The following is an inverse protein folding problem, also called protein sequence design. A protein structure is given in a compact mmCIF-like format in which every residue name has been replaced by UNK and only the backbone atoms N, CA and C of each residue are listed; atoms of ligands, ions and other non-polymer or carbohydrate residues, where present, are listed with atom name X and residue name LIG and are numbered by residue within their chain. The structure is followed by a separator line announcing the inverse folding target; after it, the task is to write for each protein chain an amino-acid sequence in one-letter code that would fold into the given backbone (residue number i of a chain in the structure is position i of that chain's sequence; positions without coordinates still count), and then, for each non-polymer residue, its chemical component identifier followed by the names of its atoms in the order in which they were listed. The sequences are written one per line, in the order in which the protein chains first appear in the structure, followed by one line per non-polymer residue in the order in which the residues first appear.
data_IF_395258055312
#
_entry.id   IF_395258055312
#
_cell.length_a   1.000
_cell.length_b   1.000
_cell.length_c   1.000
_cell.angle_alpha   90.00
_cell.angle_beta   90.00
_cell.angle_gamma   90.00
#
_symmetry.space_group_name_H-M   'P 1'
#
loop_
_entity.id
_entity.type
_entity.pdbx_description
1 polymer ?
#
# COMPACT_ATOMS: atom_id res chain seq x y z
N UNK A 1 -32.78 19.56 54.55
CA UNK A 1 -32.25 20.09 53.09
C UNK A 1 -31.23 20.80 53.13
N UNK A 2 -30.15 19.98 52.95
CA UNK A 2 -28.95 20.62 52.77
C UNK A 2 -28.31 21.69 51.55
N UNK A 3 -28.10 22.74 51.81
CA UNK A 3 -28.33 23.67 50.51
C UNK A 3 -26.59 23.42 49.54
N UNK A 4 -26.98 22.59 48.24
CA UNK A 4 -26.00 22.08 47.69
C UNK A 4 -24.94 23.16 46.81
N UNK A 5 -25.47 24.49 46.83
CA UNK A 5 -25.33 25.82 46.12
C UNK A 5 -23.99 26.63 46.45
N UNK A 6 -23.31 26.36 47.90
CA UNK A 6 -22.21 27.01 48.11
C UNK A 6 -21.03 26.84 47.95
N UNK A 7 -20.55 26.33 47.21
CA UNK A 7 -19.17 25.28 46.83
C UNK A 7 -18.55 25.58 45.72
N UNK A 8 -19.44 26.31 44.75
CA UNK A 8 -18.88 27.24 43.33
C UNK A 8 -18.17 28.13 43.30
N UNK A 9 -18.21 28.76 44.27
CA UNK A 9 -17.94 30.56 43.95
C UNK A 9 -16.58 30.97 44.78
N UNK A 10 -15.57 30.13 45.28
CA UNK A 10 -14.27 30.99 45.40
C UNK A 10 -13.27 29.94 44.85
N UNK A 11 -13.19 29.07 43.70
CA UNK A 11 -12.03 28.82 42.62
C UNK A 11 -11.47 30.78 42.36
N UNK A 12 -10.71 30.63 42.61
CA UNK A 12 -10.24 32.14 42.36
C UNK A 12 -9.38 31.72 40.79
N UNK A 13 -9.41 33.10 40.17
CA UNK A 13 -9.00 33.64 38.84
C UNK A 13 -7.58 32.89 38.95
N UNK A 14 -6.83 32.52 39.40
CA UNK A 14 -5.47 31.91 40.02
C UNK A 14 -5.49 30.47 39.72
N UNK A 15 -6.29 29.80 39.81
CA UNK A 15 -6.75 28.25 39.84
C UNK A 15 -6.89 27.83 38.64
N UNK A 16 -8.23 28.63 38.11
CA UNK A 16 -8.79 28.47 36.62
C UNK A 16 -7.43 28.89 35.72
N UNK A 17 -6.77 30.18 35.77
CA UNK A 17 -5.70 30.09 34.82
C UNK A 17 -4.32 29.03 35.48
N UNK A 18 -4.19 28.31 36.48
CA UNK A 18 -3.33 27.25 36.60
C UNK A 18 -3.60 25.44 35.98
N UNK A 19 -4.93 25.55 36.15
CA UNK A 19 -5.71 24.95 35.52
C UNK A 19 -5.79 24.82 33.86
N UNK A 20 -5.83 26.09 33.27
CA UNK A 20 -6.02 26.27 31.91
C UNK A 20 -4.48 26.19 31.26
N UNK A 21 -3.41 26.57 32.49
CA UNK A 21 -1.92 26.51 31.58
C UNK A 21 -1.52 24.94 31.66
N UNK A 22 -1.99 24.06 32.55
CA UNK A 22 -1.59 22.48 32.65
C UNK A 22 -2.54 21.49 31.70
N UNK A 23 -3.36 22.05 31.60
CA UNK A 23 -4.27 21.78 29.95
C UNK A 23 -3.59 22.04 28.89
N UNK A 24 -2.96 22.92 28.67
CA UNK A 24 -2.36 23.61 27.25
C UNK A 24 -1.17 22.98 27.30
N UNK A 25 -0.36 22.73 28.83
CA UNK A 25 0.74 22.23 28.35
C UNK A 25 0.48 20.87 28.13
N UNK A 26 0.03 20.01 28.87
CA UNK A 26 -0.89 18.48 28.52
C UNK A 26 -1.30 18.28 26.76
N UNK A 27 -2.19 18.86 26.49
CA UNK A 27 -2.14 19.52 24.82
C UNK A 27 -0.77 19.44 23.93
N UNK A 28 0.29 20.12 24.35
CA UNK A 28 1.49 20.24 23.73
C UNK A 28 2.20 19.23 24.31
N UNK A 29 2.25 18.21 25.04
CA UNK A 29 2.66 17.54 25.51
C UNK A 29 2.62 16.49 24.32
N UNK A 30 1.02 15.97 24.16
CA UNK A 30 0.25 14.88 23.51
C UNK A 30 0.67 15.40 21.88
N UNK A 31 0.74 16.60 21.26
CA UNK A 31 0.89 16.62 20.44
C UNK A 31 2.49 16.91 19.86
N UNK A 32 3.90 16.49 20.44
CA UNK A 32 4.61 16.04 20.53
C UNK A 32 5.05 14.84 21.10
N UNK A 33 3.92 14.08 21.03
CA UNK A 33 4.42 12.24 21.04
C UNK A 33 4.03 11.47 19.39
N UNK A 34 4.03 12.24 18.26
CA UNK A 34 4.58 11.64 17.49
C UNK A 34 5.39 11.27 17.39
N UNK A 35 5.86 10.15 17.66
CA UNK A 35 7.15 9.13 17.78
C UNK A 35 6.87 8.91 16.30
N UNK A 36 8.03 9.53 15.28
CA UNK A 36 8.35 9.06 14.00
C UNK A 36 9.56 7.89 14.49
N UNK A 37 8.78 6.92 14.24
CA UNK A 37 9.55 5.53 14.17
C UNK A 37 10.70 5.63 13.97
N UNK A 38 11.81 5.42 14.58
CA UNK A 38 13.07 5.28 14.10
C UNK A 38 13.04 4.56 13.40
N UNK A 39 13.59 4.29 11.95
CA UNK A 39 14.02 3.37 11.42
C UNK A 39 15.11 2.61 11.97
N UNK A 40 14.96 1.55 12.71
CA UNK A 40 16.10 0.94 13.11
C UNK A 40 16.63 -0.12 11.86
N UNK A 41 17.84 0.81 11.88
CA UNK A 41 18.67 0.08 10.44
C UNK A 41 19.55 -1.10 11.09
N UNK A 42 19.75 -1.92 9.87
CA UNK A 42 20.30 -3.13 10.45
C UNK A 42 21.84 -2.87 10.50
N UNK A 43 22.12 -3.82 11.47
CA UNK A 43 23.75 -4.04 11.98
C UNK A 43 24.50 -5.19 11.40
N UNK A 44 25.41 -5.19 10.34
CA UNK A 44 26.05 -6.32 9.97
C UNK A 44 27.66 -6.19 10.30
N UNK A 45 28.09 -7.37 10.54
CA UNK A 45 29.25 -6.94 11.12
C UNK A 45 30.53 -7.03 10.36
N UNK A 46 31.16 -5.94 10.28
CA UNK A 46 32.49 -5.44 9.22
C UNK A 46 31.82 -4.57 8.42
N UNK A 47 30.49 -4.35 8.51
CA UNK A 47 30.19 -3.18 7.34
C UNK A 47 29.87 -1.72 8.10
N UNK A 48 29.78 -0.58 7.50
CA UNK A 48 29.61 0.74 7.94
C UNK A 48 28.57 1.09 6.63
N UNK A 49 27.77 2.47 7.37
CA UNK A 49 26.96 3.13 6.84
C UNK A 49 27.70 4.28 6.03
N UNK A 50 27.73 4.27 4.59
CA UNK A 50 28.51 5.44 3.83
C UNK A 50 27.80 6.45 3.59
N UNK A 51 26.45 5.96 2.97
CA UNK A 51 25.71 7.49 2.58
C UNK A 51 25.31 7.67 1.65
N UNK A 52 24.05 7.61 1.26
CA UNK A 52 23.54 7.76 0.02
C UNK A 52 24.52 8.41 -1.72
N UNK A 53 25.26 9.53 -0.93
CA UNK A 53 26.29 10.26 -1.90
C UNK A 53 27.16 9.55 -2.67
N UNK A 54 27.55 8.34 -1.99
CA UNK A 54 29.08 7.31 -2.10
C UNK A 54 28.17 6.60 -3.32
N UNK A 55 26.55 6.33 -2.76
CA UNK A 55 26.63 5.59 -4.06
C UNK A 55 26.12 6.34 -5.46
N UNK A 56 25.97 7.41 -5.48
CA UNK A 56 25.58 8.15 -7.06
C UNK A 56 27.02 7.61 -7.59
N UNK A 57 28.34 7.62 -6.82
CA UNK A 57 29.50 7.47 -8.12
C UNK A 57 29.42 6.50 -8.96
N UNK A 58 28.63 5.08 -8.58
CA UNK A 58 28.48 4.16 -9.54
C UNK A 58 27.02 3.92 -9.94
N UNK A 59 26.16 4.38 -9.17
CA UNK A 59 24.58 4.42 -9.39
C UNK A 59 23.73 5.58 -9.47
N UNK A 60 24.53 6.50 -10.50
CA UNK A 60 23.87 7.81 -10.46
C UNK A 60 22.36 8.13 -11.56
N UNK A 61 22.39 6.86 -12.33
CA UNK A 61 20.55 6.97 -12.91
C UNK A 61 19.60 5.87 -11.76
N UNK A 62 20.36 5.46 -10.89
CA UNK A 62 18.95 5.00 -9.86
C UNK A 62 18.97 6.07 -9.08
N UNK A 63 20.08 6.65 -8.65
CA UNK A 63 20.05 7.55 -7.27
C UNK A 63 19.24 9.05 -8.40
N UNK A 64 19.99 9.38 -9.57
CA UNK A 64 18.79 10.28 -10.03
C UNK A 64 17.08 10.08 -10.09
N UNK A 65 17.03 8.77 -10.30
CA UNK A 65 15.49 8.64 -10.73
C UNK A 65 14.91 8.48 -9.09
N UNK A 66 15.60 7.57 -7.94
CA UNK A 66 15.48 7.37 -6.31
C UNK A 66 14.84 8.85 -5.93
N UNK A 67 15.43 9.96 -5.98
CA UNK A 67 15.59 11.74 -5.73
C UNK A 67 13.91 12.07 -5.81
N UNK A 68 13.42 11.68 -6.40
CA UNK A 68 11.90 11.77 -7.38
C UNK A 68 10.91 10.46 -6.39
N UNK A 69 11.36 9.42 -5.89
CA UNK A 69 10.85 8.83 -5.39
C UNK A 69 9.98 9.31 -4.23
N UNK A 70 8.81 8.83 -3.64
CA UNK A 70 8.38 8.76 -2.12
C UNK A 70 9.33 8.41 -0.98
N UNK A 71 10.15 7.49 -1.25
CA UNK A 71 11.20 7.07 -0.24
C UNK A 71 12.33 7.71 -0.51
N UNK A 72 12.33 8.65 -1.14
CA UNK A 72 13.82 9.78 -1.73
C UNK A 72 13.49 10.62 0.31
N UNK A 73 12.29 10.69 0.79
CA UNK A 73 12.54 11.46 1.67
C UNK A 73 12.57 10.79 3.28
N UNK A 74 12.76 9.40 3.02
CA UNK A 74 13.36 8.35 4.42
C UNK A 74 14.86 9.02 4.51
N UNK A 75 14.50 10.15 5.49
CA UNK A 75 16.13 10.51 6.18
C UNK A 75 16.18 9.88 7.44
N UNK A 76 16.80 8.38 7.06
CA UNK A 76 17.32 8.06 8.18
C UNK A 76 18.69 8.32 8.94
N UNK A 77 19.00 9.11 9.96
CA UNK A 77 20.39 9.17 10.11
C UNK A 77 20.76 8.53 10.22
N UNK A 78 22.12 7.43 9.91
CA UNK A 78 23.10 6.63 10.27
C UNK A 78 24.01 7.14 11.47
N UNK A 79 24.75 5.81 11.98
CA UNK A 79 25.42 5.39 13.34
C UNK A 79 26.39 7.44 13.20
N UNK A 80 26.86 7.54 12.30
CA UNK A 80 27.14 9.16 12.21
C UNK A 80 27.00 10.33 11.35
N UNK A 81 25.11 10.07 11.26
CA UNK A 81 24.74 11.56 11.26
C UNK A 81 24.28 11.47 9.82
N UNK A 82 25.16 10.29 9.05
CA UNK A 82 24.94 10.40 7.24
C UNK A 82 23.17 10.45 6.70
N UNK A 83 22.88 10.41 5.68
CA UNK A 83 21.78 10.21 4.97
C UNK A 83 22.18 8.74 4.44
N UNK A 84 21.07 8.15 5.30
CA UNK A 84 20.91 6.57 5.12
C UNK A 84 19.67 6.22 4.09
N UNK A 85 19.31 6.68 3.17
CA UNK A 85 18.40 6.97 2.51
C UNK A 85 18.36 5.67 1.53
N UNK A 86 19.41 5.14 0.83
CA UNK A 86 19.57 3.50 -0.03
C UNK A 86 19.75 2.67 0.77
N UNK A 87 20.70 3.17 1.86
CA UNK A 87 21.22 2.26 2.69
C UNK A 87 19.51 1.52 4.11
N UNK A 88 18.96 2.37 4.26
CA UNK A 88 17.42 2.20 4.72
C UNK A 88 17.10 0.90 4.55
N UNK A 89 17.01 0.37 3.30
CA UNK A 89 16.84 -0.82 2.68
C UNK A 89 17.89 -2.02 2.17
N UNK A 90 18.72 -1.39 1.77
CA UNK A 90 19.86 -2.23 1.47
C UNK A 90 20.95 -2.36 2.50
N UNK A 91 21.55 -1.91 3.53
CA UNK A 91 21.88 -2.04 4.89
C UNK A 91 23.12 -1.26 4.41
N UNK A 92 24.24 -1.54 5.29
CA UNK A 92 25.16 -0.50 5.24
C UNK A 92 26.69 -1.14 4.47
N UNK A 93 26.87 -0.38 3.67
CA UNK A 93 27.06 -1.09 2.18
C UNK A 93 28.92 -0.36 1.96
N UNK A 94 29.52 0.17 3.05
CA UNK A 94 30.97 0.31 3.00
C UNK A 94 31.83 -1.06 2.36
N UNK A 95 31.36 -2.59 3.00
CA UNK A 95 31.95 -3.24 1.74
C UNK A 95 31.84 -3.84 0.69
N UNK A 96 30.55 -3.49 0.22
CA UNK A 96 30.05 -3.21 -1.35
C UNK A 96 31.00 -2.18 -2.16
N UNK A 97 31.34 -1.28 -1.22
CA UNK A 97 31.62 0.04 -2.15
C UNK A 97 33.44 -0.35 -1.74
N UNK A 98 34.07 -0.85 -0.96
CA UNK A 98 35.73 -1.20 -0.35
C UNK A 98 35.78 -1.90 -1.88
N UNK A 99 34.89 -2.97 -2.07
CA UNK A 99 35.40 -4.25 -3.22
C UNK A 99 35.12 -3.90 -4.82
N UNK A 100 34.67 -2.19 -5.27
CA UNK A 100 34.16 -2.07 -6.42
C UNK A 100 33.32 -2.60 -7.00
N UNK A 101 32.04 -3.56 -5.98
CA UNK A 101 30.63 -3.89 -6.15
C UNK A 101 30.84 -5.14 -6.35
N UNK A 102 32.35 -6.06 -5.95
CA UNK A 102 32.22 -7.02 -5.99
C UNK A 102 31.59 -7.99 -4.88
N UNK A 103 31.20 -7.44 -3.50
CA UNK A 103 30.62 -8.33 -2.35
C UNK A 103 29.15 -7.19 -2.93
N UNK A 104 28.16 -8.10 -2.67
CA UNK A 104 26.84 -7.46 -2.84
C UNK A 104 26.63 -6.83 -1.38
N UNK A 105 25.45 -5.60 -1.42
CA UNK A 105 25.05 -5.21 -0.29
C UNK A 105 23.91 -6.07 0.59
N UNK A 106 24.43 -5.95 2.16
CA UNK A 106 23.70 -7.18 2.90
C UNK A 106 22.21 -7.59 2.51
N UNK A 107 21.82 -6.70 1.94
CA UNK A 107 20.11 -6.72 1.38
C UNK A 107 19.94 -6.33 -0.47
N UNK A 108 20.35 -7.11 -0.87
CA UNK A 108 19.92 -6.81 -2.68
C UNK A 108 18.98 -7.72 -3.47
N UNK A 109 18.17 -6.77 -3.52
CA UNK A 109 16.86 -6.94 -4.24
C UNK A 109 17.01 -7.15 -5.90
N UNK A 110 17.18 -8.96 -6.28
CA UNK A 110 16.89 -9.24 -7.84
C UNK A 110 14.81 -8.81 -7.84
N UNK A 111 14.81 -8.22 -8.52
CA UNK A 111 13.38 -8.05 -9.48
C UNK A 111 12.70 -9.57 -10.11
N UNK A 112 12.62 -10.34 -9.51
CA UNK A 112 11.57 -11.29 -10.58
C UNK A 112 12.24 -13.00 -10.11
N UNK A 113 12.10 -13.74 -9.78
CA UNK A 113 11.83 -15.01 -9.22
C UNK A 113 12.73 -15.10 -8.14
N UNK A 114 12.23 -16.23 -7.19
CA UNK A 114 13.06 -16.81 -6.22
C UNK A 114 14.35 -17.41 -6.83
N UNK A 115 14.96 -16.84 -7.55
CA UNK A 115 16.31 -17.54 -7.37
C UNK A 115 16.86 -17.85 -6.25
N UNK A 116 17.00 -18.81 -5.40
CA UNK A 116 17.71 -19.38 -4.82
C UNK A 116 19.25 -20.00 -5.63
N UNK A 117 20.11 -18.74 -5.48
CA UNK A 117 21.50 -19.00 -5.60
C UNK A 117 22.10 -17.60 -6.44
N UNK A 118 22.60 -16.98 -5.13
CA UNK A 118 23.71 -15.90 -5.43
C UNK A 118 25.00 -17.05 -5.33
N UNK A 119 25.57 -17.32 -6.28
CA UNK A 119 27.13 -17.95 -6.62
C UNK A 119 27.84 -17.20 -5.92
N UNK A 120 28.66 -16.12 -5.80
CA UNK A 120 29.12 -15.17 -5.34
C UNK A 120 28.96 -14.20 -4.25
N UNK A 121 28.91 -14.23 -2.87
CA UNK A 121 29.07 -13.29 -2.03
C UNK A 121 28.59 -13.93 -0.58
N UNK A 122 29.44 -12.95 0.09
CA UNK A 122 29.51 -13.06 1.86
C UNK A 122 28.26 -13.23 2.06
N UNK A 123 27.13 -12.32 1.84
CA UNK A 123 25.91 -12.35 1.82
C UNK A 123 25.43 -12.81 0.76
N UNK A 124 23.75 -14.23 1.05
CA UNK A 124 23.43 -14.56 -0.28
C UNK A 124 22.06 -13.68 -0.50
N UNK A 125 21.88 -14.21 -1.58
CA UNK A 125 20.63 -12.94 -2.30
C UNK A 125 19.24 -13.41 -1.18
N UNK A 126 18.74 -12.44 -0.57
CA UNK A 126 17.62 -12.36 -0.03
C UNK A 126 16.29 -13.21 -0.73
N UNK A 127 15.93 -13.84 0.30
CA UNK A 127 14.29 -14.58 -0.30
C UNK A 127 13.20 -13.98 -0.13
N UNK A 128 11.96 -13.89 -1.05
CA UNK A 128 10.85 -13.65 -1.02
C UNK A 128 10.34 -12.41 0.46
N UNK A 129 10.74 -13.27 1.22
CA UNK A 129 10.53 -13.72 2.47
C UNK A 129 11.34 -12.39 3.01
N UNK A 130 12.16 -12.13 3.05
CA UNK A 130 13.35 -10.76 3.38
C UNK A 130 12.92 -9.96 2.92
N UNK A 131 12.78 -9.93 1.26
CA UNK A 131 12.04 -8.71 0.98
C UNK A 131 11.04 -8.01 1.62
N UNK A 132 9.95 -8.68 2.16
CA UNK A 132 8.96 -8.41 2.38
C UNK A 132 9.37 -8.19 4.03
N UNK A 133 10.09 -8.65 4.77
CA UNK A 133 10.54 -8.37 6.11
C UNK A 133 11.29 -6.71 6.34
N UNK A 134 11.86 -6.27 5.08
CA UNK A 134 12.66 -5.11 5.20
C UNK A 134 11.10 -4.09 5.16
N UNK A 135 10.27 -4.25 3.69
CA UNK A 135 9.07 -3.28 3.66
C UNK A 135 8.24 -3.23 4.73
N UNK A 136 8.06 -3.90 5.39
CA UNK A 136 7.05 -4.40 6.70
C UNK A 136 7.60 -3.66 7.95
N UNK A 137 8.89 -3.34 7.69
CA UNK A 137 9.75 -2.19 8.91
C UNK A 137 8.52 -1.32 8.90
N UNK A 138 8.18 -0.77 8.04
CA UNK A 138 7.65 0.66 7.85
C UNK A 138 6.39 0.32 8.07
N UNK A 139 5.66 -0.71 6.64
CA UNK A 139 4.99 -1.04 6.05
C UNK A 139 3.96 -1.90 6.78
N UNK A 140 3.49 -1.67 8.35
CA UNK A 140 2.80 -2.54 9.07
C UNK A 140 1.23 -2.99 8.80
N UNK A 141 0.63 -1.66 8.29
CA UNK A 141 -0.60 -2.05 7.80
C UNK A 141 -1.03 -2.38 6.31
N UNK A 142 0.07 -2.66 5.90
CA UNK A 142 0.26 -3.51 4.54
C UNK A 142 0.51 -5.01 5.09
N UNK A 143 1.32 -5.31 5.90
CA UNK A 143 1.50 -6.64 6.55
C UNK A 143 -0.10 -6.56 7.49
N UNK A 144 -0.76 -6.27 7.94
CA UNK A 144 -1.81 -6.28 8.44
C UNK A 144 -3.24 -6.84 7.14
N UNK A 145 -2.82 -5.75 6.31
CA UNK A 145 -3.73 -6.65 4.52
C UNK A 145 -3.30 -7.48 4.45
N UNK A 146 -1.91 -8.46 3.93
CA UNK A 146 -1.99 -9.64 3.36
C UNK A 146 -2.27 -10.79 4.52
N UNK A 147 -2.27 -10.55 5.88
CA UNK A 147 -2.95 -11.41 6.71
C UNK A 147 -4.60 -11.69 6.94
N UNK A 148 -4.97 -11.13 5.70
CA UNK A 148 -6.54 -11.55 5.42
C UNK A 148 -6.51 -12.14 4.82
N UNK A 149 -8.17 -13.28 4.55
CA UNK A 149 -8.09 -14.60 3.88
C UNK A 149 -8.10 -14.26 2.74
N UNK A 150 -8.50 -13.13 1.86
CA UNK A 150 -8.08 -13.18 0.46
C UNK A 150 -7.21 -12.13 -0.29
N UNK A 151 -6.00 -12.77 -0.37
CA UNK A 151 -4.34 -11.77 -0.66
C UNK A 151 -3.44 -12.70 -1.72
N UNK A 152 -2.74 -11.50 -2.29
CA UNK A 152 -2.10 -11.89 -3.16
C UNK A 152 -1.06 -12.37 -2.83
N UNK A 153 -0.19 -13.85 -3.11
CA UNK A 153 0.89 -14.65 -2.66
C UNK A 153 2.08 -14.51 -2.01
N UNK A 154 2.43 -13.01 -1.49
CA UNK A 154 3.02 -12.59 -0.89
C UNK A 154 3.76 -13.29 0.29
N UNK A 155 2.72 -13.53 1.36
CA UNK A 155 3.36 -14.21 2.47
C UNK A 155 3.87 -15.78 2.12
N UNK A 156 3.26 -16.12 1.40
CA UNK A 156 3.94 -17.50 0.74
C UNK A 156 5.37 -17.52 -0.12
N UNK A 157 5.43 -16.76 -0.38
CA UNK A 157 6.85 -16.31 -0.84
C UNK A 157 6.53 -16.38 -2.32
N UNK A 158 5.79 -16.63 -2.97
CA UNK A 158 5.58 -16.64 -4.47
C UNK A 158 5.33 -15.19 -5.26
N UNK A 159 5.48 -13.90 -4.53
CA UNK A 159 5.15 -12.85 -5.31
C UNK A 159 5.92 -11.81 -3.93
N UNK A 160 6.87 -10.71 -4.65
CA UNK A 160 7.22 -9.88 -3.73
C UNK A 160 6.68 -8.15 -3.59
N UNK A 161 6.58 -7.58 -3.13
CA UNK A 161 6.35 -5.56 -3.01
C UNK A 161 7.32 -5.47 -4.56
N UNK A 162 8.42 -5.36 -4.74
CA UNK A 162 8.89 -4.85 -5.57
C UNK A 162 8.32 -5.39 -7.41
N UNK A 163 7.40 -6.50 -7.51
CA UNK A 163 6.96 -6.93 -8.50
C UNK A 163 5.82 -6.03 -8.72
N UNK A 164 5.60 -5.41 -7.94
CA UNK A 164 4.42 -4.41 -8.26
C UNK A 164 5.05 -2.85 -7.35
N UNK A 165 5.37 -2.69 -6.73
CA UNK A 165 6.66 -1.53 -6.25
C UNK A 165 7.37 -1.19 -6.52
N UNK A 166 8.22 -0.22 -7.62
CA UNK A 166 8.63 -0.12 -7.85
C UNK A 166 9.83 1.30 -7.39
N UNK A 167 10.60 0.64 -6.00
CA UNK A 167 10.81 1.92 -5.00
C UNK A 167 11.87 2.76 -5.36
N UNK A 168 12.27 2.61 -6.37
CA UNK A 168 13.69 3.67 -6.60
C UNK A 168 12.54 4.55 -7.88
N UNK A 169 11.73 4.55 -7.95
CA UNK A 169 11.00 5.15 -9.09
C UNK A 169 9.81 5.79 -8.38
N UNK A 170 9.54 7.52 -8.76
CA UNK A 170 8.08 7.86 -8.55
C UNK A 170 7.22 7.63 -7.35
N UNK A 171 5.84 7.81 -7.72
CA UNK A 171 4.79 7.39 -7.04
C UNK A 171 4.58 6.20 -7.87
N UNK A 172 4.49 4.77 -6.85
CA UNK A 172 4.24 3.88 -7.32
C UNK A 172 2.42 3.83 -6.61
N UNK A 173 1.86 3.69 -7.79
CA UNK A 173 0.16 2.94 -7.58
C UNK A 173 -0.74 4.25 -6.62
N UNK A 174 -0.14 5.88 -7.01
CA UNK A 174 -0.80 6.67 -6.32
C UNK A 174 -1.66 7.36 -7.34
N UNK A 175 -2.78 7.27 -7.08
CA UNK A 175 -3.30 7.79 -8.10
C UNK A 175 -3.46 9.37 -9.13
N UNK A 176 -3.49 8.75 -10.48
CA UNK A 176 -3.44 10.12 -11.29
C UNK A 176 -3.40 9.75 -12.83
N UNK A 177 -4.11 10.55 -13.75
CA UNK A 177 -4.21 9.95 -15.10
C UNK A 177 -3.04 9.05 -15.78
N UNK A 178 -1.59 9.54 -15.94
CA UNK A 178 -0.88 8.85 -15.97
C UNK A 178 -0.45 7.65 -15.10
N UNK A 179 -0.92 7.43 -14.14
CA UNK A 179 -0.46 6.23 -12.82
C UNK A 179 -1.90 5.43 -12.76
N UNK A 180 -2.66 5.71 -12.97
CA UNK A 180 -4.02 5.02 -13.88
C UNK A 180 -3.27 3.66 -15.07
N UNK A 181 -2.83 4.56 -16.04
CA UNK A 181 -2.00 3.33 -17.15
C UNK A 181 -0.75 2.70 -16.26
N UNK A 182 -0.07 3.11 -15.40
CA UNK A 182 1.12 2.36 -15.28
C UNK A 182 0.82 1.32 -14.13
N UNK A 183 -0.68 1.49 -13.75
CA UNK A 183 -1.45 0.46 -12.46
C UNK A 183 -1.92 -0.24 -13.28
N UNK A 184 -2.28 0.05 -14.25
CA UNK A 184 -3.57 -1.26 -15.18
C UNK A 184 -1.81 -2.25 -15.65
N UNK A 185 -0.77 -1.56 -16.58
CA UNK A 185 -0.01 -2.66 -16.79
C UNK A 185 0.73 -3.05 -15.56
N UNK A 186 0.44 -2.55 -14.48
CA UNK A 186 1.15 -3.31 -13.50
C UNK A 186 0.08 -5.15 -13.49
N UNK A 187 -1.17 -4.67 -13.59
CA UNK A 187 -2.16 -5.75 -12.38
C UNK A 187 -2.05 -6.90 -14.14
N UNK A 188 -2.13 -6.39 -15.55
CA UNK A 188 -2.52 -6.97 -16.60
C UNK A 188 -1.25 -7.85 -16.97
N UNK A 189 -0.26 -7.75 -16.72
CA UNK A 189 1.22 -8.32 -16.74
C UNK A 189 1.12 -10.27 -16.33
N UNK A 190 0.23 -10.66 -15.75
CA UNK A 190 -0.18 -11.31 -14.42
C UNK A 190 -2.04 -11.46 -14.95
N UNK A 191 -2.78 -10.82 -15.06
CA UNK A 191 -3.93 -11.02 -15.33
C UNK A 191 -4.51 -10.45 -16.93
N UNK A 192 -4.06 -10.49 -18.09
CA UNK A 192 -3.89 -10.20 -19.65
C UNK A 192 -4.99 -10.38 -19.86
N UNK A 193 -6.03 -11.67 -19.47
CA UNK A 193 -6.85 -11.99 -19.39
C UNK A 193 -8.26 -10.83 -18.83
N UNK A 194 -7.91 -9.95 -18.66
CA UNK A 194 -8.47 -8.60 -18.02
C UNK A 194 -8.32 -7.66 -18.81
N UNK A 195 -6.99 -7.27 -19.08
CA UNK A 195 -7.00 -5.86 -20.75
C UNK A 195 -7.60 -6.83 -22.09
N UNK A 196 -9.07 -6.38 -22.11
CA UNK A 196 -9.46 -6.80 -23.09
C UNK A 196 -9.61 -5.53 -23.95
N UNK A 197 -9.85 -6.22 -25.66
CA UNK A 197 -10.84 -4.83 -26.13
C UNK A 197 -12.09 -5.38 -25.84
N UNK A 198 -13.19 -4.63 -25.88
CA UNK A 198 -14.62 -4.68 -25.28
C UNK A 198 -15.16 -4.10 -26.33
N UNK A 199 -16.44 -4.38 -27.00
CA UNK A 199 -17.24 -3.78 -27.75
C UNK A 199 -18.24 -3.20 -26.73
N UNK A 200 -18.34 -3.59 -25.29
CA UNK A 200 -19.20 -3.02 -24.39
C UNK A 200 -18.12 -2.99 -23.49
N UNK A 201 -17.77 -1.92 -22.82
CA UNK A 201 -16.90 -1.44 -21.67
C UNK A 201 -17.53 -1.32 -20.64
N UNK A 202 -17.36 -1.78 -19.47
CA UNK A 202 -17.99 -1.38 -18.22
C UNK A 202 -16.96 0.12 -17.63
N UNK A 203 -18.17 1.07 -17.39
CA UNK A 203 -17.47 2.30 -17.33
C UNK A 203 -16.86 2.85 -16.19
N UNK A 204 -16.89 2.09 -15.17
CA UNK A 204 -15.96 1.72 -14.16
C UNK A 204 -14.85 1.02 -14.41
N UNK A 205 -14.43 0.97 -15.32
CA UNK A 205 -12.59 -0.03 -15.77
C UNK A 205 -12.16 1.49 -16.20
N UNK A 206 -12.68 2.62 -16.00
CA UNK A 206 -11.75 4.06 -16.38
C UNK A 206 -11.19 4.10 -14.79
N UNK A 207 -12.37 4.07 -13.70
CA UNK A 207 -11.77 4.52 -12.12
C UNK A 207 -10.09 3.43 -12.35
N UNK A 208 -9.90 2.50 -12.87
CA UNK A 208 -8.48 1.78 -12.63
C UNK A 208 -9.28 0.69 -11.64
N UNK A 209 -8.24 -0.88 -11.58
CA UNK A 209 -8.35 -1.67 -11.06
C UNK A 209 -9.11 -1.80 -9.69
N UNK A 210 -8.47 -0.81 -8.71
CA UNK A 210 -8.30 -0.60 -7.25
C UNK A 210 -9.60 0.17 -6.85
N UNK A 211 -10.62 0.48 -8.08
CA UNK A 211 -11.78 1.29 -7.61
C UNK A 211 -12.69 -0.08 -6.98
N UNK A 212 -12.30 -1.64 -7.41
CA UNK A 212 -13.00 -2.69 -7.19
C UNK A 212 -12.03 -3.64 -6.13
N UNK A 213 -11.21 -3.37 -6.29
CA UNK A 213 -10.15 -4.83 -5.78
C UNK A 213 -8.90 -4.33 -4.68
N UNK A 214 -8.60 -4.46 -4.04
CA UNK A 214 -8.10 -4.49 -3.00
C UNK A 214 -6.73 -5.02 -2.88
N UNK A 215 -5.57 -5.19 -3.50
CA UNK A 215 -5.03 -5.45 -4.35
C UNK A 215 -3.71 -6.75 -2.83
N UNK A 216 -3.34 -5.93 -1.74
CA UNK A 216 -2.81 -6.49 -0.81
C UNK A 216 -4.05 -7.55 0.15
N UNK A 217 -5.11 -7.63 0.48
CA UNK A 217 -5.63 -8.42 1.01
C UNK A 217 -7.18 -7.57 1.46
N UNK A 218 -8.06 -8.72 1.83
CA UNK A 218 -9.52 -8.25 1.24
C UNK A 218 -9.68 -9.68 1.97
N UNK A 219 -11.19 -9.03 2.98
CA UNK A 219 -11.94 -10.07 3.75
C UNK A 219 -13.09 -11.17 2.34
N UNK A 220 -13.31 -10.02 1.57
CA UNK A 220 -13.88 -10.60 0.59
C UNK A 220 -13.42 -11.28 -0.73
N UNK A 221 -13.91 -12.38 -1.65
CA UNK A 221 -13.64 -12.92 -2.40
C UNK A 221 -13.19 -12.08 -3.20
N UNK A 222 -11.89 -12.50 -3.94
CA UNK A 222 -11.48 -11.95 -5.67
C UNK A 222 -11.02 -10.37 -4.85
N UNK A 223 -10.50 -10.37 -3.84
CA UNK A 223 -10.00 -8.92 -3.50
C UNK A 223 -10.73 -7.97 -3.55
N UNK A 224 -12.10 -7.75 -3.60
CA UNK A 224 -13.17 -6.57 -3.62
C UNK A 224 -12.82 -5.77 -2.39
N UNK A 225 -13.13 -4.56 -2.58
CA UNK A 225 -13.53 -3.74 -1.95
C UNK A 225 -14.98 -3.79 -0.97
N UNK A 226 -15.85 -4.14 -1.54
CA UNK A 226 -17.01 -4.82 -0.91
C UNK A 226 -17.82 -5.97 -1.10
N UNK A 227 -18.28 -6.61 -0.45
CA UNK A 227 -19.08 -8.29 -0.29
C UNK A 227 -20.37 -7.76 -1.35
N UNK A 228 -20.21 -8.54 -2.03
CA UNK A 228 -21.86 -9.28 -3.39
C UNK A 228 -22.14 -7.81 -4.12
N UNK A 229 -23.21 -7.43 -3.86
CA UNK A 229 -24.14 -6.98 -4.37
C UNK A 229 -23.89 -4.98 -4.43
N UNK A 230 -22.95 -5.02 -2.79
CA UNK A 230 -22.73 -4.10 -2.34
C UNK A 230 -22.31 -3.17 -3.00
N UNK A 231 -21.22 -3.78 -3.42
CA UNK A 231 -19.87 -3.00 -4.62
C UNK A 231 -20.63 -2.53 -5.87
N UNK A 232 -21.69 -2.95 -6.72
CA UNK A 232 -22.34 -2.86 -7.70
C UNK A 232 -23.45 -1.57 -7.26
N UNK A 233 -23.89 -1.63 -6.01
CA UNK A 233 -24.77 -0.37 -5.88
C UNK A 233 -24.48 0.56 -5.53
N UNK A 234 -23.03 1.01 -4.95
CA UNK A 234 -21.93 2.29 -4.90
C UNK A 234 -22.47 3.04 -6.37
N UNK A 235 -22.64 2.47 -7.29
CA UNK A 235 -22.64 3.09 -8.49
C UNK A 235 -24.10 3.25 -9.42
N UNK A 236 -24.42 1.95 -9.10
CA UNK A 236 -26.14 1.62 -10.03
C UNK A 236 -27.13 2.04 -8.82
N UNK A 237 -27.56 3.14 -8.59
CA UNK A 237 -28.80 3.59 -7.81
C UNK A 237 -30.24 2.58 -8.26
N UNK A 238 -30.45 2.13 -6.50
CA UNK A 238 -31.80 1.43 -6.74
C UNK A 238 -33.16 2.78 -7.23
N UNK A 239 -33.94 2.46 -7.38
CA UNK A 239 -35.09 3.22 -7.74
C UNK A 239 -36.39 2.36 -6.93
N UNK A 240 -36.82 2.71 -6.12
CA UNK A 240 -38.56 2.20 -6.00
C UNK A 240 -39.64 2.38 -6.75
N UNK A 241 -40.48 1.98 -7.48
CA UNK A 241 -41.45 2.36 -8.25
C UNK A 241 -42.32 1.34 -8.23
N UNK A 242 -43.75 1.83 -7.58
CA UNK A 242 -44.51 0.66 -7.36
C UNK A 242 -44.35 -0.30 -6.87
N UNK A 243 -43.82 -0.45 -5.78
CA UNK A 243 -42.99 -1.88 -5.07
C UNK A 243 -42.26 -2.73 -5.92
N UNK A 244 -41.68 -1.90 -7.04
CA UNK A 244 -40.52 -2.70 -7.97
C UNK A 244 -39.39 -1.94 -7.79
N UNK A 245 -37.85 -2.45 -7.19
CA UNK A 245 -36.61 -2.29 -7.17
C UNK A 245 -36.36 -2.23 -8.60
N UNK A 246 -35.70 -1.39 -9.27
CA UNK A 246 -35.26 -1.20 -10.86
C UNK A 246 -34.05 -0.45 -10.62
N UNK A 247 -33.49 -0.83 -10.86
CA UNK A 247 -31.51 -0.81 -11.55
C UNK A 247 -31.45 -0.91 -12.58
N UNK A 248 -30.94 0.53 -13.33
CA UNK A 248 -30.89 0.61 -14.93
C UNK A 248 -31.92 0.85 -15.70
N UNK A 249 -33.24 1.24 -15.07
CA UNK A 249 -34.54 0.94 -15.63
C UNK A 249 -35.24 -0.45 -15.72
N UNK A 250 -34.85 -1.52 -15.58
CA UNK A 250 -34.84 -2.94 -15.26
C UNK A 250 -35.56 -3.26 -14.03
N UNK A 251 -36.73 -4.19 -13.82
CA UNK A 251 -37.18 -4.50 -12.66
C UNK A 251 -36.11 -5.95 -12.20
N UNK A 252 -35.35 -5.26 -10.62
CA UNK A 252 -34.66 -6.57 -10.34
C UNK A 252 -35.30 -7.18 -8.98
N UNK A 253 -36.17 -6.74 -8.47
CA UNK A 253 -37.21 -7.01 -7.68
C UNK A 253 -37.06 -8.99 -7.17
N UNK A 254 -37.17 -9.39 -7.63
CA UNK A 254 -37.02 -10.79 -7.32
C UNK A 254 -35.69 -11.57 -7.33
N UNK A 255 -34.84 -10.90 -8.43
CA UNK A 255 -33.31 -11.02 -8.38
C UNK A 255 -32.40 -10.72 -7.14
N UNK A 256 -32.39 -9.84 -6.39
CA UNK A 256 -31.46 -9.03 -5.56
C UNK A 256 -31.11 -10.53 -4.87
N UNK A 257 -32.28 -11.26 -4.54
CA UNK A 257 -32.60 -12.30 -3.38
C UNK A 257 -31.91 -13.26 -3.78
N UNK A 258 -31.67 -13.41 -5.07
CA UNK A 258 -30.75 -14.95 -5.71
C UNK A 258 -29.35 -15.22 -5.17
N UNK A 259 -28.18 -14.04 -5.44
CA UNK A 259 -27.14 -14.01 -5.42
C UNK A 259 -26.92 -12.79 -5.71
N UNK A 260 -25.61 -12.93 -6.05
CA UNK A 260 -24.89 -11.71 -6.82
C UNK A 260 -25.01 -11.25 -7.90
N UNK A 261 -24.92 -10.11 -8.16
CA UNK A 261 -24.54 -9.00 -9.61
C UNK A 261 -24.10 -9.88 -10.31
N UNK A 262 -23.01 -10.85 -10.34
CA UNK A 262 -22.06 -11.63 -11.61
C UNK A 262 -22.57 -12.80 -11.45
N UNK A 263 -23.19 -13.05 -10.72
CA UNK A 263 -23.70 -14.84 -10.71
C UNK A 263 -24.45 -15.01 -11.54
N UNK A 264 -24.72 -17.04 -11.40
CA UNK A 264 -25.72 -17.33 -12.46
C UNK A 264 -26.26 -17.05 -13.87
N UNK A 265 -25.54 -16.47 -14.61
CA UNK A 265 -25.86 -16.10 -16.00
C UNK A 265 -26.14 -14.20 -15.87
N UNK A 266 -26.16 -13.83 -14.80
CA UNK A 266 -26.45 -12.24 -14.81
C UNK A 266 -25.28 -11.70 -15.24
N UNK A 267 -24.83 -10.67 -14.72
CA UNK A 267 -23.81 -10.20 -15.23
C UNK A 267 -22.21 -10.17 -14.92
N UNK A 268 -21.95 -11.49 -15.61
CA UNK A 268 -20.69 -12.20 -15.73
C UNK A 268 -19.44 -11.40 -16.00
N UNK A 269 -19.27 -10.75 -16.86
CA UNK A 269 -18.89 -10.00 -17.98
C UNK A 269 -18.19 -8.96 -17.58
N UNK A 270 -17.81 -8.27 -16.01
CA UNK A 270 -18.19 -7.34 -15.21
C UNK A 270 -16.89 -6.26 -15.76
N UNK A 271 -15.79 -6.57 -16.41
CA UNK A 271 -14.89 -5.91 -16.67
C UNK A 271 -14.79 -5.67 -18.28
N UNK A 272 -16.56 -6.12 -19.44
CA UNK A 272 -16.46 -5.62 -20.20
C UNK A 272 -16.87 -6.80 -20.93
N UNK A 273 -17.83 -6.79 -22.27
CA UNK A 273 -18.10 -7.92 -23.06
C UNK A 273 -17.65 -7.69 -24.52
N UNK A 274 -17.78 -8.67 -24.97
CA UNK A 274 -17.99 -8.17 -26.58
C UNK A 274 -19.41 -8.29 -27.18
N UNK A 275 -19.85 -8.78 -26.04
CA UNK A 275 -21.05 -9.89 -26.98
C UNK A 275 -23.03 -8.77 -26.71
N UNK A 276 -22.63 -8.73 -25.50
CA UNK A 276 -23.29 -8.30 -24.35
C UNK A 276 -23.73 -6.56 -23.79
N UNK A 277 -24.11 -5.76 -24.30
CA UNK A 277 -24.20 -4.42 -23.90
C UNK A 277 -24.48 -4.22 -21.85
N UNK A 278 -25.57 -5.38 -21.66
CA UNK A 278 -24.97 -5.93 -20.00
C UNK A 278 -24.76 -6.08 -19.19
N UNK A 279 -23.52 -6.65 -20.27
CA UNK A 279 -22.37 -7.26 -19.79
C UNK A 279 -22.70 -8.97 -18.66
N UNK A 280 -23.40 -9.60 -19.60
CA UNK A 280 -23.91 -10.86 -19.07
C UNK A 280 -22.64 -11.66 -19.69
N UNK A 281 -22.24 -11.64 -20.54
CA UNK A 281 -21.48 -13.12 -21.41
C UNK A 281 -20.19 -12.19 -21.84
#
# INVERSE_FOLDING_TARGET
MINRNFIFRKMGRKTALAAGAVGLLLLAISCGTLSHQAVVLPDVPGAKYVGSADCEQCHDEIYRSFKTADHARLIAKGKNGLDAGCESCHGPCSLHEDSGGDVKPPYSFTAGRPQAQSLSGRFPAQSARAIETVCYTCHMDVRGQFNLPNHHPVPEGRMTCIQCHPPHKGIAMAGGSTQLLSQEENCTQCHASQQGVYVFEHEAMHEGCTACHVPHGSVNAKLLTERNSTLCLKCHFQQIKSGAVLIGGVDHSSRLSQGTCWSAGCHEAVHGSRVSPSLRF
#
